data_IF_111951087712
#
_entry.id   IF_111951087712
#
_cell.length_a   1.000
_cell.length_b   1.000
_cell.length_c   1.000
_cell.angle_alpha   90.00
_cell.angle_beta   90.00
_cell.angle_gamma   90.00
#
_symmetry.space_group_name_H-M   'P 1'
#
loop_
_entity.id
_entity.type
_entity.pdbx_description
1 polymer ?
#
# COMPACT_ATOMS: atom_id res chain seq x y z
N UNK A 1 1.31 -89.88 -57.51
CA UNK A 1 1.38 -89.76 -56.28
C UNK A 1 1.89 -88.58 -55.79
N UNK A 2 3.00 -88.03 -56.13
CA UNK A 2 3.74 -86.95 -56.20
C UNK A 2 3.28 -85.54 -56.36
N UNK A 3 2.51 -85.88 -57.07
CA UNK A 3 1.50 -84.31 -57.41
C UNK A 3 0.54 -83.76 -56.22
N UNK A 4 0.17 -85.18 -55.42
CA UNK A 4 -0.74 -84.45 -54.10
C UNK A 4 0.64 -83.96 -53.02
N UNK A 5 1.44 -84.90 -53.06
CA UNK A 5 2.57 -84.60 -51.95
C UNK A 5 3.10 -83.03 -51.73
N UNK A 6 3.35 -82.58 -53.44
CA UNK A 6 4.43 -81.49 -53.72
C UNK A 6 2.95 -80.10 -53.53
N UNK A 7 1.61 -80.48 -52.90
CA UNK A 7 0.49 -79.71 -52.98
C UNK A 7 0.64 -79.48 -51.35
N UNK A 8 1.15 -80.94 -50.53
CA UNK A 8 1.04 -80.69 -49.31
C UNK A 8 2.23 -79.93 -48.99
N UNK A 9 3.05 -80.22 -48.97
CA UNK A 9 4.40 -79.40 -48.88
C UNK A 9 4.56 -78.25 -48.78
N UNK A 10 3.81 -77.38 -50.05
CA UNK A 10 3.29 -76.02 -49.96
C UNK A 10 2.73 -75.43 -49.10
N UNK A 11 1.56 -76.74 -48.70
CA UNK A 11 0.65 -75.95 -47.55
C UNK A 11 1.57 -75.96 -46.21
N UNK A 12 2.07 -77.23 -46.20
CA UNK A 12 2.86 -76.84 -44.91
C UNK A 12 3.88 -75.41 -44.52
N UNK A 13 4.88 -75.02 -45.75
CA UNK A 13 5.09 -73.91 -45.74
C UNK A 13 4.74 -72.54 -45.22
N UNK A 14 3.42 -72.53 -45.84
CA UNK A 14 2.17 -71.57 -45.37
C UNK A 14 2.32 -71.91 -44.18
N UNK A 15 1.95 -72.88 -43.33
CA UNK A 15 1.38 -72.89 -42.34
C UNK A 15 2.74 -72.57 -41.38
N UNK A 16 4.23 -72.71 -41.80
CA UNK A 16 4.92 -72.40 -41.50
C UNK A 16 5.41 -70.72 -41.31
N UNK A 17 4.92 -70.08 -42.06
CA UNK A 17 5.36 -68.80 -42.46
C UNK A 17 4.43 -68.08 -41.49
N UNK A 18 2.48 -68.38 -41.49
CA UNK A 18 1.57 -68.04 -40.35
C UNK A 18 2.34 -68.02 -39.07
N UNK A 19 2.51 -69.06 -39.14
CA UNK A 19 3.28 -69.70 -37.40
C UNK A 19 4.02 -68.82 -36.47
N UNK A 20 5.17 -68.13 -38.20
CA UNK A 20 5.94 -67.17 -37.40
C UNK A 20 5.55 -65.96 -37.07
N UNK A 21 5.01 -65.61 -38.32
CA UNK A 21 4.04 -63.96 -38.25
C UNK A 21 2.88 -64.17 -36.82
N UNK A 22 2.34 -64.88 -36.60
CA UNK A 22 1.52 -65.09 -35.06
C UNK A 22 2.51 -64.85 -34.58
N UNK A 23 4.02 -65.57 -34.19
CA UNK A 23 4.54 -65.04 -32.71
C UNK A 23 5.43 -64.23 -33.13
N UNK A 24 5.47 -63.13 -34.28
CA UNK A 24 5.76 -61.89 -34.55
C UNK A 24 4.89 -60.94 -33.61
N UNK A 25 3.40 -61.61 -33.96
CA UNK A 25 2.49 -60.68 -33.42
C UNK A 25 2.17 -60.63 -32.35
N UNK A 26 2.52 -61.65 -31.55
CA UNK A 26 2.41 -61.89 -29.74
C UNK A 26 3.52 -61.33 -29.21
N UNK A 27 4.59 -61.21 -29.55
CA UNK A 27 5.85 -60.20 -29.18
C UNK A 27 5.24 -58.88 -28.89
N UNK A 28 4.61 -58.36 -30.39
CA UNK A 28 4.22 -57.01 -30.40
C UNK A 28 3.11 -56.82 -29.50
N UNK A 29 2.36 -57.28 -28.80
CA UNK A 29 1.62 -57.57 -28.46
C UNK A 29 1.94 -57.44 -27.04
N UNK A 30 3.14 -58.08 -26.31
CA UNK A 30 3.22 -58.19 -25.30
C UNK A 30 4.18 -56.92 -24.83
N UNK A 31 4.83 -56.17 -26.00
CA UNK A 31 5.11 -54.91 -25.85
C UNK A 31 4.22 -53.48 -25.45
N UNK A 32 3.37 -53.76 -26.68
CA UNK A 32 2.05 -53.15 -26.24
C UNK A 32 1.59 -53.16 -25.05
N UNK A 33 1.49 -53.56 -24.22
CA UNK A 33 0.52 -54.49 -23.13
C UNK A 33 1.50 -54.00 -21.69
N UNK A 34 2.83 -54.04 -22.08
CA UNK A 34 4.09 -53.45 -21.04
C UNK A 34 3.71 -51.59 -21.72
N UNK A 35 3.99 -50.95 -22.37
CA UNK A 35 3.80 -49.62 -22.59
C UNK A 35 2.68 -49.25 -21.97
N UNK A 36 1.76 -49.74 -22.56
CA UNK A 36 0.44 -49.45 -21.79
C UNK A 36 0.04 -49.44 -20.13
N UNK A 37 0.71 -50.59 -19.71
CA UNK A 37 0.81 -49.94 -18.04
C UNK A 37 1.83 -49.36 -17.58
N UNK A 38 3.37 -48.78 -18.33
CA UNK A 38 3.95 -48.04 -18.46
C UNK A 38 3.21 -46.29 -18.12
N UNK A 39 2.55 -46.30 -18.94
CA UNK A 39 1.52 -45.38 -19.26
C UNK A 39 0.30 -44.80 -18.65
N UNK A 40 -0.19 -45.59 -17.93
CA UNK A 40 -1.40 -46.07 -16.89
C UNK A 40 -0.85 -45.69 -15.36
N UNK A 41 0.86 -45.75 -15.54
CA UNK A 41 1.24 -45.43 -14.15
C UNK A 41 1.84 -43.80 -14.24
N UNK A 42 2.60 -43.44 -15.22
CA UNK A 42 2.54 -41.89 -15.69
C UNK A 42 1.46 -40.75 -15.72
N UNK A 43 0.67 -41.64 -15.61
CA UNK A 43 -1.15 -40.80 -16.08
C UNK A 43 -1.54 -40.95 -14.12
N UNK A 44 -1.69 -42.04 -13.57
CA UNK A 44 -1.77 -41.58 -12.15
C UNK A 44 -0.78 -40.10 -11.37
N UNK A 45 0.85 -40.57 -11.69
CA UNK A 45 1.83 -39.69 -11.25
C UNK A 45 1.45 -38.10 -11.31
N UNK A 46 0.84 -37.87 -12.63
CA UNK A 46 0.40 -36.51 -13.47
C UNK A 46 -0.63 -35.88 -12.41
N UNK A 47 -2.21 -36.86 -12.53
CA UNK A 47 -2.66 -36.94 -11.74
C UNK A 47 -2.75 -36.32 -10.41
N UNK A 48 -1.72 -37.13 -9.41
CA UNK A 48 -1.27 -36.96 -8.24
C UNK A 48 -0.80 -35.59 -8.34
N UNK A 49 0.30 -35.14 -9.04
CA UNK A 49 0.75 -34.16 -9.04
C UNK A 49 0.02 -32.41 -9.46
N UNK A 50 -1.03 -32.93 -10.41
CA UNK A 50 -1.96 -32.06 -10.55
C UNK A 50 -2.61 -31.54 -9.14
N UNK A 51 -3.70 -32.79 -8.38
CA UNK A 51 -4.12 -32.68 -7.06
C UNK A 51 -3.42 -31.68 -5.89
N UNK A 52 -1.99 -32.07 -6.14
CA UNK A 52 -0.96 -31.21 -5.47
C UNK A 52 -0.76 -30.07 -5.44
N UNK A 53 -0.39 -29.53 -7.06
CA UNK A 53 -0.86 -28.08 -7.56
C UNK A 53 -1.88 -27.34 -7.26
N UNK A 54 -3.52 -28.09 -7.57
CA UNK A 54 -4.57 -27.51 -6.84
C UNK A 54 -5.00 -27.07 -5.57
N UNK A 55 -4.02 -27.82 -4.74
CA UNK A 55 -3.73 -27.18 -3.51
C UNK A 55 -2.86 -25.87 -2.74
N UNK A 56 -1.95 -26.13 -3.87
CA UNK A 56 -1.26 -24.91 -3.83
C UNK A 56 -1.40 -23.75 -3.91
N UNK A 57 -2.40 -23.48 -5.28
CA UNK A 57 -2.96 -22.73 -5.77
C UNK A 57 -4.41 -22.26 -5.06
N UNK A 58 -4.95 -23.14 -4.12
CA UNK A 58 -6.04 -22.50 -3.16
C UNK A 58 -5.55 -21.98 -1.87
N UNK A 59 -4.44 -22.49 -1.53
CA UNK A 59 -3.55 -21.84 -0.58
C UNK A 59 -2.92 -20.41 -0.97
N UNK A 60 -2.84 -20.20 -2.22
CA UNK A 60 -2.25 -18.73 -2.86
C UNK A 60 -3.26 -17.70 -2.62
N UNK A 61 -4.45 -18.36 -3.31
CA UNK A 61 -5.55 -17.29 -3.25
C UNK A 61 -6.28 -16.95 -1.65
N UNK A 62 -6.19 -17.88 -1.02
CA UNK A 62 -6.15 -17.63 0.85
C UNK A 62 -5.38 -16.41 0.61
N UNK A 63 -4.24 -16.11 0.59
CA UNK A 63 -3.29 -15.64 0.75
C UNK A 63 -3.31 -14.33 0.40
N UNK A 64 -3.61 -14.33 -1.22
CA UNK A 64 -3.78 -13.26 -2.03
C UNK A 64 -4.82 -12.42 -1.22
N UNK A 65 -6.06 -12.85 -0.61
CA UNK A 65 -7.09 -12.36 -0.31
C UNK A 65 -7.66 -11.77 1.08
N UNK A 66 -5.95 -12.88 1.83
CA UNK A 66 -6.03 -11.77 3.14
C UNK A 66 -5.11 -11.01 2.93
N UNK A 67 -3.75 -10.78 2.29
CA UNK A 67 -2.89 -9.91 1.61
C UNK A 67 -4.11 -8.76 1.61
N UNK A 68 -5.25 -8.86 0.52
CA UNK A 68 -5.80 -7.53 0.17
C UNK A 68 -6.70 -6.67 1.38
N UNK A 69 -7.44 -7.68 2.19
CA UNK A 69 -7.90 -6.97 3.12
C UNK A 69 -6.67 -6.65 3.78
N UNK A 70 -5.30 -6.45 4.24
CA UNK A 70 -4.88 -6.35 4.76
C UNK A 70 -4.41 -4.75 4.41
N UNK A 71 -4.31 -5.00 3.20
CA UNK A 71 -3.67 -3.33 2.34
C UNK A 71 -4.70 -2.17 2.62
N UNK A 72 -6.38 -3.06 2.35
CA UNK A 72 -7.20 -1.75 2.44
C UNK A 72 -7.55 -1.23 3.79
N UNK A 73 -6.72 -2.17 4.90
CA UNK A 73 -7.12 -1.93 5.88
C UNK A 73 -5.76 -0.30 6.79
N UNK A 74 -4.85 -0.80 5.59
CA UNK A 74 -3.25 -0.12 6.04
C UNK A 74 -3.63 1.21 5.31
N UNK A 75 -4.04 1.31 4.23
CA UNK A 75 -4.90 2.22 3.67
C UNK A 75 -5.76 3.23 4.51
N UNK A 76 -6.61 2.63 4.82
CA UNK A 76 -7.82 3.55 6.21
C UNK A 76 -6.64 3.93 6.87
N UNK A 77 -5.84 3.13 7.23
CA UNK A 77 -5.54 3.70 8.39
C UNK A 77 -4.55 4.67 8.33
N UNK A 78 -3.65 4.79 7.06
CA UNK A 78 -2.88 5.85 6.41
C UNK A 78 -3.69 7.28 6.34
N UNK A 79 -5.02 7.35 5.61
CA UNK A 79 -5.78 8.35 5.29
C UNK A 79 -6.49 8.84 6.97
N UNK A 80 -6.24 8.30 7.98
CA UNK A 80 -6.77 8.66 9.05
C UNK A 80 -5.66 8.95 9.62
N UNK A 81 -4.08 8.67 9.92
CA UNK A 81 -3.25 9.16 10.12
C UNK A 81 -3.06 10.58 9.86
N UNK A 82 -2.92 10.52 8.36
CA UNK A 82 -2.33 11.55 7.73
C UNK A 82 -3.79 12.70 8.05
N UNK A 83 -4.74 12.57 8.06
CA UNK A 83 -6.18 13.58 8.89
C UNK A 83 -5.58 14.11 10.14
N UNK A 84 -5.52 13.38 11.01
CA UNK A 84 -5.40 13.68 12.38
C UNK A 84 -3.30 14.67 12.56
N UNK A 85 -2.92 14.11 11.46
CA UNK A 85 -1.13 14.61 11.18
C UNK A 85 -1.55 16.40 10.83
N UNK A 86 -2.17 16.52 10.15
CA UNK A 86 -3.03 17.73 9.48
C UNK A 86 -4.03 18.78 10.38
N UNK A 87 -4.53 18.07 11.32
CA UNK A 87 -5.68 19.00 12.53
C UNK A 87 -4.37 19.15 13.36
N UNK A 88 -3.29 18.37 14.11
CA UNK A 88 -2.00 18.72 14.41
C UNK A 88 -1.18 20.12 14.07
N UNK A 89 -0.82 19.72 12.78
CA UNK A 89 -0.73 20.94 12.34
C UNK A 89 -1.76 22.33 12.12
N UNK A 90 -2.48 22.34 11.79
CA UNK A 90 -3.34 23.37 12.33
C UNK A 90 -3.33 24.05 13.39
N UNK A 91 -3.11 22.82 14.65
CA UNK A 91 -3.27 23.69 16.02
C UNK A 91 -2.40 23.93 16.72
N UNK A 92 -1.18 23.42 16.14
CA UNK A 92 0.18 23.68 16.19
C UNK A 92 0.29 25.18 15.83
N UNK A 93 0.50 25.37 14.36
CA UNK A 93 0.24 26.83 14.51
C UNK A 93 -0.31 27.52 14.13
N UNK A 94 -1.50 27.55 14.69
CA UNK A 94 -2.83 28.62 15.10
C UNK A 94 -2.42 28.52 16.72
N UNK A 95 -2.50 27.92 17.33
CA UNK A 95 -1.90 27.87 18.92
C UNK A 95 -0.51 28.71 19.06
N UNK A 96 0.66 28.30 18.57
CA UNK A 96 1.85 28.98 18.56
C UNK A 96 2.02 30.41 18.14
N UNK A 97 1.42 30.11 16.70
CA UNK A 97 0.70 31.87 16.15
C UNK A 97 0.34 32.65 17.30
N UNK A 98 -0.78 32.35 17.48
CA UNK A 98 -1.81 33.26 18.78
C UNK A 98 -0.62 33.23 20.20
N UNK A 99 0.33 32.62 20.38
CA UNK A 99 1.01 32.75 21.59
C UNK A 99 2.64 33.26 21.34
N UNK A 100 2.79 33.63 20.38
CA UNK A 100 4.18 33.57 19.70
C UNK A 100 4.46 35.26 20.00
N UNK A 101 5.42 35.75 21.19
CA UNK A 101 5.73 37.08 21.61
C UNK A 101 7.00 37.31 20.32
N UNK A 102 7.35 36.78 19.30
CA UNK A 102 8.66 37.03 18.30
C UNK A 102 8.09 38.78 17.68
N UNK A 103 7.25 38.71 17.73
CA UNK A 103 6.61 40.54 17.05
C UNK A 103 6.37 41.16 18.46
N UNK A 104 6.12 40.96 19.71
CA UNK A 104 5.50 42.06 20.63
C UNK A 104 6.59 43.40 20.75
N UNK A 105 6.18 44.25 20.09
CA UNK A 105 6.43 45.86 20.67
C UNK A 105 6.08 45.83 22.16
N UNK A 106 7.03 45.56 23.11
CA UNK A 106 6.30 46.21 24.58
C UNK A 106 7.28 47.43 24.71
N UNK A 107 6.42 48.76 25.07
CA UNK A 107 6.65 49.81 25.21
C UNK A 107 6.42 50.01 26.95
N UNK A 108 7.91 50.18 27.68
CA UNK A 108 7.98 50.95 28.91
C UNK A 108 7.79 52.18 29.01
N UNK A 109 7.20 52.65 30.30
CA UNK A 109 7.55 54.33 30.89
C UNK A 109 6.26 54.71 30.36
N UNK A 110 5.31 54.53 29.37
CA UNK A 110 3.93 55.34 28.41
C UNK A 110 3.38 55.34 29.59
N UNK A 111 2.52 56.57 30.37
CA UNK A 111 1.43 56.70 30.82
C UNK A 111 0.13 56.42 30.77
N UNK A 112 -0.39 55.39 30.79
CA UNK A 112 -2.06 55.00 29.89
C UNK A 112 -2.58 55.54 31.04
N UNK A 113 -4.17 55.94 29.99
CA UNK A 113 -5.25 56.44 29.88
C UNK A 113 -6.47 55.11 29.61
N UNK A 114 -7.61 55.08 30.38
CA UNK A 114 -8.53 54.29 30.24
C UNK A 114 -9.21 53.99 29.22
N UNK A 115 -9.09 55.06 28.28
CA UNK A 115 -10.16 55.52 27.44
C UNK A 115 -9.16 55.89 25.80
N UNK A 116 -7.89 55.28 26.24
CA UNK A 116 -6.96 55.56 24.85
C UNK A 116 -6.43 54.56 24.40
N UNK A 117 -6.60 54.84 22.83
CA UNK A 117 -6.38 53.99 21.76
C UNK A 117 -4.65 53.51 21.76
N UNK A 118 -4.14 52.63 22.38
CA UNK A 118 -2.78 51.98 22.77
C UNK A 118 -2.01 51.92 20.83
N UNK A 119 -3.20 51.75 19.98
CA UNK A 119 -2.64 51.38 18.85
C UNK A 119 -2.24 52.87 18.07
N UNK A 120 -3.16 53.69 18.28
CA UNK A 120 -3.01 54.69 17.57
C UNK A 120 -1.99 55.61 18.14
N UNK A 121 -1.64 55.81 19.37
CA UNK A 121 -0.88 56.53 20.27
C UNK A 121 0.42 56.15 20.00
N UNK A 122 0.96 54.19 20.02
CA UNK A 122 2.20 54.12 19.15
C UNK A 122 2.82 54.30 18.10
N UNK A 123 1.68 54.37 17.13
CA UNK A 123 1.95 54.70 15.70
C UNK A 123 2.06 56.36 15.75
N UNK A 124 1.46 56.88 16.45
CA UNK A 124 2.20 58.39 16.57
C UNK A 124 3.13 58.50 16.92
N UNK A 125 3.71 57.98 17.96
CA UNK A 125 5.03 57.86 18.56
C UNK A 125 6.36 57.91 17.51
N UNK A 126 6.00 56.43 17.28
CA UNK A 126 7.11 55.72 15.78
C UNK A 126 6.81 57.07 14.76
N UNK A 127 6.01 56.91 14.22
CA UNK A 127 6.07 58.33 12.91
C UNK A 127 6.71 59.50 13.31
N UNK A 128 6.48 60.23 14.67
CA UNK A 128 7.42 61.08 15.21
C UNK A 128 8.94 61.09 15.52
N UNK A 129 9.09 60.00 16.21
CA UNK A 129 10.37 60.05 16.69
C UNK A 129 11.24 59.23 15.33
N UNK A 130 10.72 58.51 14.47
CA UNK A 130 11.50 57.50 13.58
C UNK A 130 11.40 58.26 12.39
N UNK A 131 10.67 59.31 12.12
CA UNK A 131 10.53 60.16 11.07
C UNK A 131 10.19 59.45 9.83
N UNK A 132 9.76 58.27 9.48
CA UNK A 132 9.06 57.09 8.10
C UNK A 132 7.68 56.73 8.76
N UNK A 133 7.18 56.41 7.74
CA UNK A 133 6.20 55.62 7.40
C UNK A 133 6.15 54.30 7.26
N UNK A 134 6.87 53.57 8.24
CA UNK A 134 6.89 52.04 8.49
C UNK A 134 5.72 51.79 8.34
N UNK A 135 5.02 50.99 7.70
CA UNK A 135 4.02 50.01 7.59
C UNK A 135 4.52 49.02 8.05
N UNK A 136 4.29 48.74 9.55
CA UNK A 136 4.72 47.73 10.89
C UNK A 136 3.65 46.55 11.08
N UNK A 137 3.02 45.88 10.32
CA UNK A 137 2.30 44.98 10.45
C UNK A 137 1.89 44.62 12.09
N UNK A 138 1.28 45.42 12.70
CA UNK A 138 0.93 45.00 14.06
C UNK A 138 -0.22 43.33 14.17
N UNK A 139 0.70 42.71 14.77
CA UNK A 139 -0.06 41.63 15.50
C UNK A 139 -1.09 41.49 16.66
N UNK A 140 -0.40 41.67 18.12
CA UNK A 140 -0.76 41.93 19.37
C UNK A 140 -0.02 43.40 20.03
N UNK A 141 -1.18 44.29 20.33
CA UNK A 141 -0.36 45.42 20.78
C UNK A 141 -0.56 45.58 22.06
N UNK A 142 0.22 45.48 23.40
CA UNK A 142 -0.01 45.61 24.87
C UNK A 142 0.59 46.63 25.09
N UNK A 143 0.14 47.43 25.98
CA UNK A 143 1.13 48.32 27.08
C UNK A 143 0.90 48.00 28.18
N UNK A 144 2.55 48.11 29.17
CA UNK A 144 2.12 47.85 30.62
C UNK A 144 2.75 48.72 31.11
N UNK A 145 1.92 49.05 32.14
CA UNK A 145 2.07 50.92 32.30
C UNK A 145 1.74 51.31 34.36
N UNK A 146 1.93 51.61 35.24
CA UNK A 146 0.96 52.57 36.11
C UNK A 146 0.11 53.39 36.08
N UNK A 147 -1.18 53.08 36.54
CA UNK A 147 -2.37 53.68 35.99
C UNK A 147 -2.05 55.35 36.33
N UNK A 148 -1.76 56.16 35.44
CA UNK A 148 -2.49 57.56 35.60
C UNK A 148 -3.45 58.27 36.46
N UNK A 149 -4.06 58.16 38.25
CA UNK A 149 -5.08 58.28 38.66
C UNK A 149 -4.41 60.28 38.34
N UNK A 150 -5.38 60.68 37.69
CA UNK A 150 -5.57 62.53 37.53
C UNK A 150 -6.22 62.64 38.78
N UNK A 151 -5.94 62.90 39.92
CA UNK A 151 -6.87 63.54 41.20
C UNK A 151 -6.92 65.04 40.15
N UNK A 152 -8.32 65.13 40.03
CA UNK A 152 -9.13 66.44 40.11
C UNK A 152 -9.21 66.93 41.37
N UNK A 153 -8.45 68.00 41.88
CA UNK A 153 -8.36 68.52 43.15
C UNK A 153 -9.72 69.72 42.02
N UNK A 154 -11.17 69.40 42.83
CA UNK A 154 -12.39 70.50 42.44
C UNK A 154 -12.00 71.52 43.53
N UNK A 155 -12.07 72.86 42.97
CA UNK A 155 -12.23 74.04 43.64
C UNK A 155 -13.94 74.44 43.60
#
# INVERSE_FOLDING_TARGET
MNNRIAKIEKEVEKIDDVSQQLSSVVQRMDQVEHNLAELQQHNKEIENSFKGMGQVVEKVIEKCDSNRINIEKIEENTIQEKSIIKELQETILDGLKCRSMNNNLVFNGLTYHQSEDCEAKLQTFINRELGKEYMITRGNVHRFGKHSTVFKIGF
#
